data_IF_766257751143
#
_entry.id   IF_766257751143
#
_cell.length_a   1.000
_cell.length_b   1.000
_cell.length_c   1.000
_cell.angle_alpha   90.00
_cell.angle_beta   90.00
_cell.angle_gamma   90.00
#
_symmetry.space_group_name_H-M   'P 1'
#
loop_
_entity.id
_entity.type
_entity.pdbx_description
1 polymer ?
#
# COMPACT_ATOMS: atom_id res chain seq x y z
N UNK A 1 -10.06 -5.81 12.93
CA UNK A 1 -9.48 -6.27 11.89
C UNK A 1 -9.35 -4.56 11.87
N UNK A 2 -8.30 -4.16 11.56
CA UNK A 2 -7.75 -3.25 11.20
C UNK A 2 -7.97 -2.30 9.77
N UNK A 3 -8.29 -0.65 9.90
CA UNK A 3 -8.69 0.16 8.28
C UNK A 3 -7.43 0.97 9.03
N UNK A 4 -7.99 2.42 7.74
CA UNK A 4 -7.28 3.09 8.23
C UNK A 4 -7.56 3.94 9.03
N UNK A 5 -8.96 4.19 9.33
CA UNK A 5 -9.32 4.87 11.12
C UNK A 5 -10.26 4.07 11.74
N UNK A 6 -10.27 3.04 11.11
CA UNK A 6 -11.78 1.93 12.08
C UNK A 6 -10.48 0.58 12.18
N UNK A 7 -11.48 0.08 13.62
CA UNK A 7 -10.88 -1.33 13.56
C UNK A 7 -12.65 -2.11 13.59
N UNK A 8 -12.89 -3.00 12.83
CA UNK A 8 -14.10 -3.79 13.23
C UNK A 8 -13.66 -5.29 13.83
N UNK A 9 -14.90 -5.08 14.48
CA UNK A 9 -14.95 -6.24 15.80
C UNK A 9 -16.11 -7.05 15.70
N UNK A 10 -15.58 -8.07 15.05
CA UNK A 10 -16.64 -9.48 14.61
C UNK A 10 -17.29 -10.31 15.98
N UNK A 11 -18.18 -10.74 16.17
CA UNK A 11 -18.06 -11.88 16.91
C UNK A 11 -18.70 -11.37 18.47
N UNK A 12 -18.60 -10.12 18.68
CA UNK A 12 -18.72 -9.44 20.17
C UNK A 12 -20.33 -9.73 21.08
N UNK A 13 -20.26 -10.67 21.80
CA UNK A 13 -21.40 -10.61 22.71
C UNK A 13 -22.13 -9.70 23.92
N UNK A 14 -20.96 -8.88 24.22
CA UNK A 14 -21.37 -7.68 25.09
C UNK A 14 -20.78 -6.40 24.32
N UNK A 15 -22.02 -5.53 23.19
CA UNK A 15 -21.25 -4.57 22.45
C UNK A 15 -21.24 -3.14 23.40
N UNK A 16 -22.01 -3.03 25.06
CA UNK A 16 -22.05 -2.12 25.90
C UNK A 16 -20.80 -2.52 26.94
N UNK A 17 -20.28 -3.71 27.21
CA UNK A 17 -19.37 -3.75 27.85
C UNK A 17 -17.97 -3.58 26.94
N UNK A 18 -18.14 -3.76 26.20
CA UNK A 18 -16.87 -3.44 24.83
C UNK A 18 -16.66 -2.23 24.70
N UNK A 19 -17.88 -1.33 24.31
CA UNK A 19 -17.68 0.44 24.23
C UNK A 19 -17.16 1.21 25.56
N UNK A 20 -17.94 0.34 27.26
CA UNK A 20 -17.09 0.95 27.78
C UNK A 20 -15.69 0.90 27.59
N UNK A 21 -14.84 -0.22 27.37
CA UNK A 21 -13.55 -0.53 27.73
C UNK A 21 -12.97 -0.33 26.85
N UNK A 22 -13.19 0.02 25.35
CA UNK A 22 -13.02 1.23 24.53
C UNK A 22 -12.49 2.37 24.54
N UNK A 23 -13.21 3.12 25.67
CA UNK A 23 -13.26 4.46 25.83
C UNK A 23 -12.15 4.46 26.87
N UNK A 24 -12.08 3.66 27.82
CA UNK A 24 -10.77 3.53 28.91
C UNK A 24 -9.46 3.13 28.16
N UNK A 25 -9.37 2.06 26.97
CA UNK A 25 -8.05 1.43 26.32
C UNK A 25 -7.45 2.63 25.96
N UNK A 26 -6.14 2.05 26.46
CA UNK A 26 -5.08 3.24 25.55
C UNK A 26 -4.41 1.84 25.27
N UNK A 27 -4.57 2.29 23.17
CA UNK A 27 -3.52 1.64 22.83
C UNK A 27 -1.69 1.46 22.68
N UNK A 28 -1.32 -0.09 23.78
CA UNK A 28 -0.10 0.29 23.35
C UNK A 28 0.53 0.55 22.03
N UNK A 29 1.65 1.08 21.83
CA UNK A 29 1.90 1.03 20.99
C UNK A 29 2.55 -0.49 20.21
N UNK A 30 1.86 -1.28 19.88
CA UNK A 30 2.42 -2.46 19.82
C UNK A 30 3.90 -2.45 18.97
N UNK A 31 5.02 -2.65 19.68
CA UNK A 31 5.61 -3.24 18.97
C UNK A 31 5.98 -4.81 18.52
N UNK A 32 5.26 -4.38 17.12
CA UNK A 32 5.03 -5.55 16.44
C UNK A 32 6.70 -5.81 16.12
N UNK A 33 6.98 -6.88 16.18
CA UNK A 33 8.18 -7.21 15.74
C UNK A 33 8.07 -7.38 14.42
N UNK A 34 9.50 -6.92 14.01
CA UNK A 34 9.73 -6.66 12.37
C UNK A 34 9.23 -7.92 11.52
N UNK A 35 8.05 -7.90 10.81
CA UNK A 35 8.26 -8.54 9.66
C UNK A 35 9.23 -8.81 8.53
N UNK A 36 8.39 -10.11 8.27
CA UNK A 36 9.40 -10.11 6.81
C UNK A 36 9.11 -8.87 5.61
N UNK A 37 10.88 -8.79 4.84
CA UNK A 37 10.90 -7.87 4.01
C UNK A 37 10.57 -8.39 3.04
N UNK A 38 9.87 -7.98 1.89
CA UNK A 38 9.35 -8.06 0.64
C UNK A 38 10.43 -7.49 -0.11
N UNK A 39 11.01 -7.35 -1.21
CA UNK A 39 11.75 -6.57 -2.11
C UNK A 39 10.34 -6.94 -3.36
N UNK A 40 9.78 -5.44 -3.85
CA UNK A 40 8.78 -5.20 -5.20
C UNK A 40 10.42 -4.73 -6.30
N UNK A 41 10.45 -5.33 -7.11
CA UNK A 41 11.17 -5.24 -8.18
C UNK A 41 10.11 -4.49 -9.22
N UNK A 42 10.25 -3.06 -9.56
CA UNK A 42 9.13 -1.94 -10.13
C UNK A 42 9.95 -1.32 -11.01
N UNK A 43 9.28 -1.00 -12.67
CA UNK A 43 9.06 -0.60 -13.99
C UNK A 43 8.48 0.54 -13.15
N UNK A 44 9.00 1.37 -13.23
CA UNK A 44 9.00 3.05 -13.22
C UNK A 44 8.10 3.70 -14.50
N UNK A 45 7.01 3.38 -14.58
CA UNK A 45 6.48 3.55 -16.58
C UNK A 45 5.09 3.81 -16.36
N UNK A 46 4.59 4.00 -14.89
CA UNK A 46 3.61 4.79 -14.47
C UNK A 46 2.88 6.19 -15.05
N UNK A 47 1.65 5.71 -15.66
CA UNK A 47 0.64 6.91 -16.82
C UNK A 47 1.65 7.73 -15.65
N UNK A 48 1.04 7.95 -14.22
CA UNK A 48 0.92 9.29 -13.72
C UNK A 48 2.58 9.50 -13.24
N UNK A 49 3.54 9.02 -13.41
CA UNK A 49 4.89 9.55 -12.67
C UNK A 49 4.76 10.75 -13.19
N UNK A 50 5.02 11.13 -14.01
CA UNK A 50 5.16 12.28 -14.82
C UNK A 50 4.60 13.30 -14.04
N UNK A 51 3.57 13.29 -13.39
CA UNK A 51 2.51 14.85 -12.84
C UNK A 51 2.30 14.14 -11.26
N UNK A 52 3.05 13.25 -10.65
CA UNK A 52 3.69 12.62 -9.36
C UNK A 52 4.86 13.95 -9.13
N UNK A 53 5.83 13.83 -9.57
CA UNK A 53 7.21 14.02 -10.02
C UNK A 53 6.86 15.98 -10.39
N UNK A 54 6.26 16.16 -11.06
CA UNK A 54 6.07 17.75 -11.13
C UNK A 54 5.00 18.49 -9.98
N UNK A 55 3.95 17.73 -9.41
CA UNK A 55 3.49 17.59 -7.99
C UNK A 55 5.00 17.91 -6.56
N UNK A 56 5.46 17.14 -6.99
CA UNK A 56 6.70 16.86 -5.83
C UNK A 56 7.86 17.90 -6.35
N UNK A 57 7.67 18.64 -7.42
CA UNK A 57 8.84 19.93 -8.09
C UNK A 57 10.33 19.33 -7.89
N UNK A 58 10.20 18.17 -8.75
CA UNK A 58 10.92 17.48 -8.65
C UNK A 58 11.14 16.71 -10.31
N UNK A 59 12.30 16.14 -10.85
CA UNK A 59 11.90 15.43 -12.58
C UNK A 59 11.60 13.81 -11.78
N UNK A 60 11.38 13.49 -13.31
CA UNK A 60 10.92 11.82 -12.67
C UNK A 60 11.86 10.85 -12.12
N UNK A 61 13.14 10.94 -12.46
CA UNK A 61 14.12 10.10 -11.70
C UNK A 61 14.21 10.22 -10.28
N UNK A 62 14.00 11.80 -9.93
CA UNK A 62 13.91 11.76 -8.40
C UNK A 62 13.07 11.33 -7.87
N UNK A 63 11.50 11.76 -8.53
CA UNK A 63 10.65 11.23 -7.86
C UNK A 63 10.67 9.79 -7.45
N UNK A 64 11.00 8.96 -8.39
CA UNK A 64 11.63 7.34 -8.43
C UNK A 64 12.44 7.63 -6.90
N UNK A 65 13.52 8.34 -6.99
CA UNK A 65 14.30 7.88 -5.67
C UNK A 65 13.62 8.39 -4.33
N UNK A 66 12.79 9.24 -4.44
CA UNK A 66 11.90 9.43 -3.33
C UNK A 66 10.98 8.39 -2.62
N UNK A 67 10.70 7.66 -3.76
CA UNK A 67 9.69 6.45 -3.69
C UNK A 67 10.14 4.77 -2.92
N UNK A 68 11.32 4.83 -3.76
CA UNK A 68 12.47 4.09 -3.34
C UNK A 68 12.98 4.00 -2.23
N UNK A 69 13.07 5.04 -1.38
CA UNK A 69 14.63 5.64 -0.48
C UNK A 69 13.99 4.58 0.82
N UNK A 70 12.35 5.10 1.34
CA UNK A 70 12.20 4.97 2.70
C UNK A 70 11.48 2.94 2.35
N UNK A 71 11.81 2.42 3.73
CA UNK A 71 11.24 1.24 3.84
C UNK A 71 9.54 1.39 4.04
N UNK A 72 9.05 0.68 3.44
CA UNK A 72 7.69 0.99 3.87
C UNK A 72 7.28 -0.57 4.99
N UNK A 73 5.59 -0.40 5.59
CA UNK A 73 4.99 -1.39 6.33
C UNK A 73 3.64 -1.40 5.84
N UNK A 74 3.04 -2.86 5.95
CA UNK A 74 1.43 -2.99 5.46
C UNK A 74 0.79 -2.60 6.75
N UNK A 75 -0.03 -1.32 7.00
CA UNK A 75 -0.58 -1.05 7.76
C UNK A 75 -1.67 -1.72 8.12
N UNK A 76 -2.45 -2.03 6.96
CA UNK A 76 -3.80 -3.17 6.51
C UNK A 76 -3.94 -3.39 5.44
N UNK A 77 -4.42 -4.28 5.33
CA UNK A 77 -5.05 -5.12 3.97
C UNK A 77 -7.08 -4.49 4.12
N UNK A 78 -7.12 -4.68 2.63
CA UNK A 78 -8.75 -3.94 2.34
C UNK A 78 -8.98 -3.94 0.93
N UNK A 79 -9.89 -3.69 0.15
CA UNK A 79 -10.02 -3.33 -1.57
C UNK A 79 -10.23 -4.94 -1.73
N UNK A 80 -9.16 -5.59 -2.15
CA UNK A 80 -9.43 -7.05 -3.01
C UNK A 80 -8.50 -7.46 -2.14
N UNK A 81 -8.00 -8.87 -2.23
CA UNK A 81 -7.74 -10.11 -1.69
C UNK A 81 -6.33 -9.83 -2.37
N UNK A 82 -5.28 -9.40 -1.52
CA UNK A 82 -3.91 -9.61 -1.90
C UNK A 82 -3.41 -8.25 -2.14
N UNK A 83 -4.17 -6.86 -1.79
CA UNK A 83 -4.48 -5.49 -1.45
C UNK A 83 -3.43 -5.07 0.10
N UNK A 84 -2.60 -4.67 -0.12
CA UNK A 84 -2.13 -3.80 1.06
C UNK A 84 -1.87 -2.20 0.94
N UNK A 85 -2.30 -1.68 2.06
CA UNK A 85 -2.08 -0.41 2.00
C UNK A 85 -0.41 -0.10 3.15
N UNK A 86 0.10 0.51 2.60
CA UNK A 86 1.56 0.76 2.73
C UNK A 86 1.93 2.16 3.26
N UNK A 87 2.30 2.41 4.34
CA UNK A 87 2.84 3.32 4.89
C UNK A 87 4.62 3.40 5.19
N UNK A 88 5.19 4.67 4.99
CA UNK A 88 6.36 4.91 5.42
C UNK A 88 6.39 6.09 4.08
N UNK A 89 5.89 6.70 2.97
CA UNK A 89 6.49 8.11 2.49
C UNK A 89 6.29 9.00 3.21
N UNK A 90 7.41 9.91 3.29
CA UNK A 90 6.85 11.28 3.88
C UNK A 90 5.82 11.84 3.82
N UNK A 91 5.03 12.37 4.60
CA UNK A 91 3.74 13.01 4.45
C UNK A 91 3.78 14.39 3.68
N UNK A 92 4.84 14.82 3.39
CA UNK A 92 5.18 15.86 2.34
C UNK A 92 5.36 15.56 0.81
N UNK A 93 5.38 14.30 0.44
CA UNK A 93 4.93 13.72 -0.65
C UNK A 93 3.53 12.85 -0.96
N UNK A 94 2.88 13.32 0.37
CA UNK A 94 1.57 12.53 -0.09
C UNK A 94 0.62 13.32 -1.07
N UNK A 95 -0.08 12.75 -2.32
CA UNK A 95 -1.03 12.89 -3.75
C UNK A 95 -2.44 12.64 -3.17
N UNK A 96 -3.23 13.49 -3.96
CA UNK A 96 -4.57 13.18 -3.78
C UNK A 96 -4.70 11.82 -4.71
N UNK A 97 -5.92 11.44 -4.44
CA UNK A 97 -6.48 10.34 -5.41
C UNK A 97 -6.77 11.57 -6.80
N UNK A 98 -7.17 10.59 -8.19
CA UNK A 98 -6.91 11.38 -9.39
C UNK A 98 -8.92 11.28 -9.06
N UNK A 99 -9.33 12.52 -9.41
CA UNK A 99 -10.86 13.32 -9.52
C UNK A 99 -11.40 12.20 -10.29
N UNK A 100 -11.34 11.99 -11.64
CA UNK A 100 -11.93 11.03 -12.34
C UNK A 100 -11.44 9.08 -11.66
N UNK A 101 -11.31 8.51 -11.56
CA UNK A 101 -11.12 6.91 -11.14
C UNK A 101 -10.91 6.69 -12.72
N UNK A 102 -9.86 5.24 -12.84
CA UNK A 102 -10.13 4.61 -14.14
C UNK A 102 -10.78 3.57 -13.82
N UNK A 103 -11.61 3.40 -14.96
CA UNK A 103 -12.43 1.87 -15.20
C UNK A 103 -11.08 0.83 -14.58
N UNK A 104 -10.56 0.58 -15.21
CA UNK A 104 -9.49 -0.49 -15.42
C UNK A 104 -8.10 0.01 -14.71
N UNK A 105 -7.09 -0.60 -14.05
CA UNK A 105 -5.98 -0.29 -13.75
C UNK A 105 -5.70 -1.80 -13.48
N UNK A 106 -4.27 -2.01 -14.32
CA UNK A 106 -3.79 -3.02 -14.73
C UNK A 106 -3.41 -3.68 -13.40
N UNK A 107 -3.49 -5.13 -12.92
CA UNK A 107 -2.67 -6.11 -12.09
C UNK A 107 -1.27 -5.60 -12.58
N UNK A 108 -0.68 -5.76 -10.90
CA UNK A 108 0.60 -5.09 -10.76
C UNK A 108 0.99 -3.42 -10.82
N UNK A 109 0.04 -3.04 -11.02
CA UNK A 109 -0.16 -1.39 -10.42
C UNK A 109 1.09 -0.72 -9.34
N UNK A 110 1.93 -0.39 -9.30
CA UNK A 110 2.35 0.33 -7.90
C UNK A 110 2.17 1.55 -7.98
N UNK A 111 0.76 2.46 -7.05
CA UNK A 111 0.63 3.31 -7.24
C UNK A 111 0.48 3.81 -5.62
N UNK A 112 -0.07 5.44 -5.23
CA UNK A 112 -0.19 6.31 -4.38
C UNK A 112 -1.16 6.69 -4.81
N UNK A 113 -1.84 6.97 -2.98
CA UNK A 113 -3.17 7.79 -2.94
C UNK A 113 -3.37 8.68 -1.15
N UNK A 114 -2.86 9.56 -0.96
CA UNK A 114 -2.98 10.34 0.04
C UNK A 114 -1.78 9.69 1.14
N UNK A 115 -1.96 9.21 2.31
CA UNK A 115 -0.40 8.88 2.61
C UNK A 115 -0.02 7.46 2.34
N UNK A 116 -0.75 6.53 1.84
CA UNK A 116 -0.67 5.13 1.61
C UNK A 116 0.10 5.03 -0.13
N UNK A 117 1.09 4.03 -0.19
CA UNK A 117 1.60 3.24 -1.79
C UNK A 117 0.53 2.11 -1.71
N UNK A 118 0.47 1.29 -2.65
CA UNK A 118 -0.17 0.00 -2.83
C UNK A 118 0.20 -0.59 -3.59
N UNK A 119 -0.15 -1.31 -4.10
CA UNK A 119 0.04 -2.71 -5.33
C UNK A 119 -1.12 -3.12 -5.50
N UNK A 120 -2.02 -2.73 -6.80
CA UNK A 120 -3.01 -4.11 -7.24
C UNK A 120 -2.79 -5.18 -7.73
N UNK A 121 -3.42 -6.46 -7.10
CA UNK A 121 -3.33 -7.69 -7.24
C UNK A 121 -3.94 -8.22 -8.09
N UNK A 122 -5.11 -7.29 -8.71
CA UNK A 122 -5.65 -7.87 -10.22
C UNK A 122 -5.98 -6.77 -10.86
N UNK A 123 -6.21 -6.26 -12.44
CA UNK A 123 -7.23 -5.83 -12.74
C UNK A 123 -8.91 -5.39 -11.56
N UNK A 124 -8.77 -3.69 -11.87
CA UNK A 124 -9.74 -3.20 -11.07
C UNK A 124 -10.25 -1.71 -10.86
N UNK A 125 -11.27 -1.03 -11.47
CA UNK A 125 -11.64 0.67 -11.38
C UNK A 125 -10.50 0.97 -9.99
N UNK A 126 -9.79 1.96 -10.13
CA UNK A 126 -9.23 2.45 -9.46
C UNK A 126 -8.78 4.58 -9.35
N UNK A 127 -8.35 4.97 -8.44
CA UNK A 127 -8.11 6.48 -8.61
C UNK A 127 -6.88 6.73 -8.13
N UNK A 128 -5.78 6.18 -7.77
CA UNK A 128 -4.49 6.03 -7.60
C UNK A 128 -3.75 6.57 -8.39
N UNK A 129 -2.76 7.15 -7.88
CA UNK A 129 -1.75 7.91 -9.19
C UNK A 129 -0.97 6.92 -9.46
N UNK A 130 -0.98 6.37 -11.00
CA UNK A 130 0.44 4.96 -11.43
C UNK A 130 1.57 5.46 -11.27
N UNK A 131 2.92 4.80 -10.66
CA UNK A 131 3.79 5.15 -10.60
C UNK A 131 4.85 4.29 -11.52
N UNK A 132 4.43 2.98 -11.59
CA UNK A 132 5.01 1.69 -12.32
C UNK A 132 4.21 0.87 -12.24
N UNK A 133 4.73 -0.47 -12.05
CA UNK A 133 4.03 -1.99 -12.50
C UNK A 133 5.19 -2.65 -11.70
N UNK A 134 4.76 -4.27 -11.11
CA UNK A 134 5.39 -5.59 -11.23
C UNK A 134 5.02 -6.69 -11.77
N UNK A 135 5.90 -7.57 -11.57
CA UNK A 135 5.16 -8.86 -11.55
C UNK A 135 5.06 -10.09 -10.74
N UNK A 136 5.31 -9.31 -9.34
CA UNK A 136 4.67 -10.32 -8.20
C UNK A 136 3.59 -10.70 -7.89
N UNK A 137 3.32 -12.04 -8.13
CA UNK A 137 1.90 -12.53 -7.38
C UNK A 137 1.46 -12.18 -5.93
N UNK A 138 0.73 -10.71 -5.99
CA UNK A 138 0.34 -10.88 -4.40
C UNK A 138 -0.50 -11.68 -3.58
N UNK A 139 -1.50 -12.10 -4.51
CA UNK A 139 -1.84 -13.13 -3.86
C UNK A 139 -2.03 -14.07 -4.89
N UNK A 140 -1.87 -15.40 -3.53
CA UNK A 140 -1.29 -17.14 -4.65
C UNK A 140 -2.50 -17.89 -3.48
N UNK A 141 -3.48 -18.64 -3.51
CA UNK A 141 -4.09 -19.74 -2.48
C UNK A 141 -3.37 -20.72 -2.27
N UNK A 142 -2.43 -20.75 -3.32
CA UNK A 142 -1.75 -22.28 -3.08
C UNK A 142 -0.26 -22.12 -1.79
N UNK A 143 -0.31 -20.84 -1.43
CA UNK A 143 1.19 -20.21 -0.53
C UNK A 143 -0.14 -19.94 0.84
N UNK A 144 0.59 -20.01 1.85
CA UNK A 144 0.14 -19.84 3.81
C UNK A 144 1.16 -18.54 4.27
N UNK A 145 0.25 -17.58 4.39
CA UNK A 145 -0.97 -16.99 4.11
C UNK A 145 -0.42 -16.60 2.60
N UNK A 146 -1.93 -16.27 2.27
CA UNK A 146 -2.39 -16.58 0.36
C UNK A 146 -1.67 -14.76 0.54
N UNK A 147 -1.31 -13.90 1.01
CA UNK A 147 -1.52 -12.70 0.92
C UNK A 147 0.36 -12.54 0.70
N UNK A 148 0.90 -11.21 -0.08
CA UNK A 148 2.23 -11.93 -0.40
C UNK A 148 2.43 -10.40 1.07
N UNK A 149 1.63 -9.33 0.92
CA UNK A 149 1.79 -8.41 1.75
C UNK A 149 0.44 -8.43 2.94
N UNK A 150 0.85 -9.14 3.70
CA UNK A 150 0.02 -9.20 4.87
C UNK A 150 0.69 -8.31 5.93
N UNK A 151 -0.30 -7.38 6.89
CA UNK A 151 -0.44 -6.69 7.93
C UNK A 151 1.30 -6.66 8.36
N UNK A 152 1.92 -5.64 8.78
CA UNK A 152 2.89 -5.62 9.33
C UNK A 152 4.52 -6.09 8.37
N UNK A 153 4.10 -6.68 7.34
CA UNK A 153 4.99 -6.96 6.29
C UNK A 153 5.81 -5.46 5.86
N UNK A 154 7.17 -5.55 6.02
CA UNK A 154 8.16 -5.01 5.82
C UNK A 154 8.58 -4.80 3.88
N UNK A 155 7.94 -3.41 3.46
CA UNK A 155 8.43 -3.80 1.83
C UNK A 155 9.02 -2.79 1.26
N UNK A 156 10.12 -3.06 -0.01
CA UNK A 156 11.08 -2.41 -0.72
C UNK A 156 10.84 -2.40 -2.10
N UNK A 157 10.65 -1.04 -2.38
CA UNK A 157 10.50 -0.80 -3.88
C UNK A 157 12.15 -1.04 -4.59
N UNK A 158 12.30 -1.76 -5.75
CA UNK A 158 13.40 -1.66 -6.37
C UNK A 158 13.48 -1.68 -7.75
N UNK A 159 13.99 -0.08 -8.26
CA UNK A 159 13.61 0.11 -9.65
C UNK A 159 14.55 -0.66 -10.44
N UNK A 160 13.51 -1.78 -11.65
CA UNK A 160 14.32 -2.70 -12.59
C UNK A 160 13.41 -1.85 -13.48
N UNK A 161 14.53 -2.51 -14.73
CA UNK A 161 14.48 -2.14 -16.48
C UNK A 161 13.27 -2.67 -16.90
N UNK A 162 12.37 -2.28 -17.56
CA UNK A 162 11.52 -2.97 -18.64
C UNK A 162 12.51 -4.66 -19.40
N UNK A 163 12.10 -5.57 -18.93
CA UNK A 163 12.30 -6.63 -19.29
C UNK A 163 13.17 -7.52 -18.95
N UNK A 164 14.32 -7.10 -17.32
CA UNK A 164 14.58 -7.61 -16.71
C UNK A 164 13.87 -8.80 -15.98
N UNK A 165 14.11 -10.29 -16.20
CA UNK A 165 13.60 -11.17 -15.49
C UNK A 165 14.36 -12.04 -14.65
#
# INVERSE_FOLDING_TARGET
MPAAHTVLLDGVADVPALARLLRTARPDRATTAAGPLVEVPTVYDGADLAEVAARWGVPPEEAVRIHTAPEYVVAFCGFAPGFGYLTGLPARYEVPRRATPRSAVPAGSVALAGPYTGVYPRSSPGGWQLLGRTALPLWDTARTPAALLAPGTRVRFTPVRAGSR
#
